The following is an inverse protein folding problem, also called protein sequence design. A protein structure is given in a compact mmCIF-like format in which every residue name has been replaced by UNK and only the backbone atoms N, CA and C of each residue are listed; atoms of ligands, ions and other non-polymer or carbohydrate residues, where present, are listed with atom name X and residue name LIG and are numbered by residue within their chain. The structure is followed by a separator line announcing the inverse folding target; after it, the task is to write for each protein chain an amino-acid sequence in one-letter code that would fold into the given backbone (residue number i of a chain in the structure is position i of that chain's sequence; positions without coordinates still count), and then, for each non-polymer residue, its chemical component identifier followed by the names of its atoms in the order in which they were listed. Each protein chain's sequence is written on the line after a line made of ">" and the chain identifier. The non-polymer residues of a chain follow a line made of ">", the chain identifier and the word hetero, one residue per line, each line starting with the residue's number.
data_IF_338058665152
#
_entry.id   IF_338058665152
#
_cell.length_a   1.000
_cell.length_b   1.000
_cell.length_c   1.000
_cell.angle_alpha   90.00
_cell.angle_beta   90.00
_cell.angle_gamma   90.00
#
_symmetry.space_group_name_H-M   'P 1'
#
loop_
_entity.id
_entity.type
_entity.pdbx_description
1 polymer ?
#
# COMPACT_ATOMS: atom_id res chain seq x y z
N UNK A 1 18.39 -11.54 -21.20
CA UNK A 1 18.71 -11.56 -20.23
C UNK A 1 18.43 -10.07 -19.07
N UNK A 2 17.31 -10.44 -18.47
CA UNK A 2 17.22 -8.59 -17.44
C UNK A 2 17.91 -9.14 -16.26
N UNK A 3 18.78 -7.90 -16.37
CA UNK A 3 19.88 -8.10 -15.37
C UNK A 3 19.10 -7.67 -14.05
N UNK A 4 18.85 -9.09 -12.97
CA UNK A 4 18.28 -8.39 -11.61
C UNK A 4 19.63 -8.05 -10.26
N UNK A 5 18.81 -7.27 -9.55
CA UNK A 5 20.00 -6.76 -8.62
C UNK A 5 20.06 -7.27 -7.60
N UNK A 6 21.50 -7.29 -7.17
CA UNK A 6 21.63 -8.53 -6.09
C UNK A 6 22.32 -8.10 -4.78
N UNK A 7 23.03 -8.76 -3.97
CA UNK A 7 23.94 -7.84 -3.07
C UNK A 7 25.26 -7.99 -3.46
N UNK A 8 25.56 -8.12 -4.74
CA UNK A 8 27.02 -7.95 -5.40
C UNK A 8 26.60 -6.58 -6.48
N UNK A 9 25.62 -5.88 -6.40
CA UNK A 9 25.47 -4.44 -6.50
C UNK A 9 25.67 -3.59 -5.58
N UNK A 10 26.12 -2.13 -6.21
CA UNK A 10 26.18 -0.99 -5.44
C UNK A 10 24.81 -0.05 -5.45
N UNK A 11 24.71 0.92 -3.92
CA UNK A 11 23.78 1.63 -3.56
C UNK A 11 24.00 2.73 -5.57
N UNK A 12 24.92 2.92 -5.70
CA UNK A 12 24.84 3.89 -7.38
C UNK A 12 24.56 3.16 -8.33
N UNK A 13 24.44 1.97 -8.30
CA UNK A 13 24.38 1.09 -9.42
C UNK A 13 22.76 0.72 -9.18
N UNK A 14 21.68 0.90 -8.29
CA UNK A 14 20.70 0.90 -8.21
C UNK A 14 19.87 2.27 -8.12
N UNK A 15 20.38 3.20 -7.42
CA UNK A 15 19.70 4.62 -7.55
C UNK A 15 20.05 5.23 -8.45
N UNK A 16 21.04 5.09 -9.38
CA UNK A 16 20.82 5.76 -11.28
C UNK A 16 20.36 5.11 -11.84
N UNK A 17 19.87 3.87 -11.77
CA UNK A 17 18.95 3.36 -12.71
C UNK A 17 17.80 3.71 -13.37
N UNK A 18 17.60 4.16 -14.32
CA UNK A 18 16.50 4.71 -14.98
C UNK A 18 15.68 3.87 -15.02
N UNK A 19 15.85 2.66 -15.23
CA UNK A 19 14.66 1.49 -15.00
C UNK A 19 13.44 1.88 -13.30
N UNK A 20 14.64 1.71 -12.60
CA UNK A 20 13.67 2.03 -11.08
C UNK A 20 13.74 3.50 -10.41
N UNK A 21 14.68 4.32 -10.42
CA UNK A 21 14.92 5.42 -9.87
C UNK A 21 13.55 6.48 -9.51
N UNK A 22 13.14 6.33 -10.41
CA UNK A 22 12.00 7.01 -10.30
C UNK A 22 10.53 6.78 -9.54
N UNK A 23 10.58 5.36 -9.04
CA UNK A 23 9.77 4.60 -7.87
C UNK A 23 10.53 4.10 -6.83
N UNK A 24 11.58 4.14 -6.89
CA UNK A 24 12.41 3.53 -5.63
C UNK A 24 12.11 4.89 -4.52
N UNK A 25 11.84 5.59 -4.27
CA UNK A 25 11.34 6.28 -3.18
C UNK A 25 9.83 5.98 -3.01
N UNK A 26 8.97 5.11 -3.39
CA UNK A 26 7.80 4.79 -2.53
C UNK A 26 8.09 3.39 -1.77
N UNK A 27 9.16 2.69 -2.62
CA UNK A 27 9.33 1.58 -1.71
C UNK A 27 10.33 1.45 -0.72
N UNK A 28 11.80 2.32 -0.59
CA UNK A 28 12.73 2.55 -0.06
C UNK A 28 12.99 3.68 0.11
N UNK A 29 13.46 4.45 1.75
CA UNK A 29 14.36 5.18 2.00
C UNK A 29 15.63 6.30 1.24
N UNK A 30 15.80 6.47 0.17
CA UNK A 30 16.12 7.68 -0.52
C UNK A 30 17.64 7.96 0.30
N UNK A 31 16.94 8.61 1.36
CA UNK A 31 18.02 9.17 2.34
C UNK A 31 18.43 8.79 2.96
N UNK A 32 18.49 7.26 3.49
CA UNK A 32 19.64 6.34 3.67
C UNK A 32 20.35 6.45 2.63
N UNK A 33 20.22 6.40 1.67
CA UNK A 33 20.98 6.11 0.11
C UNK A 33 21.87 7.47 -0.18
N UNK A 34 21.36 8.73 0.55
CA UNK A 34 21.92 9.62 0.20
C UNK A 34 23.21 9.80 1.14
N UNK A 35 22.87 9.89 2.48
CA UNK A 35 24.18 9.43 3.71
C UNK A 35 25.24 8.40 3.26
N UNK A 36 25.05 7.24 2.19
CA UNK A 36 26.22 6.90 1.51
C UNK A 36 27.14 7.03 0.84
N UNK A 37 28.07 8.23 1.62
CA UNK A 37 29.23 8.87 1.01
C UNK A 37 30.24 7.66 -0.01
N UNK A 38 30.80 8.50 -1.12
CA UNK A 38 32.26 7.85 -1.44
C UNK A 38 33.34 7.23 -0.14
N UNK A 39 34.12 6.13 -0.28
CA UNK A 39 33.89 5.46 -1.01
C UNK A 39 32.80 4.14 -0.82
N UNK A 40 32.07 3.96 0.33
CA UNK A 40 30.87 3.16 0.22
C UNK A 40 29.68 3.37 -0.35
N UNK A 41 29.16 4.19 -1.44
CA UNK A 41 28.64 4.44 -2.68
C UNK A 41 28.72 3.32 -3.99
N UNK A 42 29.76 3.11 -3.80
CA UNK A 42 30.05 2.05 -4.76
C UNK A 42 30.93 0.19 -3.78
N UNK A 43 30.79 0.43 -2.69
CA UNK A 43 30.92 -0.83 -2.28
C UNK A 43 29.95 -1.78 -2.12
N UNK A 44 29.84 -3.03 -2.54
CA UNK A 44 28.64 -3.87 -3.18
C UNK A 44 28.28 -4.06 -1.62
N UNK A 45 26.93 -4.43 -1.71
CA UNK A 45 26.31 -4.10 -0.70
C UNK A 45 26.29 -5.22 0.56
N UNK A 46 26.98 -6.50 -0.33
CA UNK A 46 26.82 -7.46 0.77
C UNK A 46 27.90 -7.13 1.77
N UNK A 47 29.03 -6.08 1.22
CA UNK A 47 30.10 -6.03 2.06
C UNK A 47 29.61 -4.69 2.67
N UNK A 48 29.04 -3.64 2.78
CA UNK A 48 28.84 -2.61 2.87
C UNK A 48 27.41 -3.33 4.19
N UNK A 49 26.77 -4.03 4.27
CA UNK A 49 26.12 -4.58 5.45
C UNK A 49 27.01 -5.45 6.40
N UNK A 50 28.58 -5.45 5.79
CA UNK A 50 28.39 -6.51 7.01
C UNK A 50 29.63 -5.15 7.76
N UNK A 51 29.77 -3.94 7.36
CA UNK A 51 30.41 -2.71 7.81
C UNK A 51 29.31 -1.86 8.76
N UNK A 52 28.29 -1.81 8.68
CA UNK A 52 26.92 -1.04 8.67
C UNK A 52 25.79 -1.63 8.98
N UNK A 53 24.88 -1.02 9.03
CA UNK A 53 23.51 -1.48 9.55
C UNK A 53 22.29 -1.10 8.13
N UNK A 54 23.33 -0.49 7.35
CA UNK A 54 22.34 -0.13 6.05
C UNK A 54 21.18 -1.66 5.61
N UNK A 55 19.88 -0.87 5.27
CA UNK A 55 19.13 -2.51 4.61
C UNK A 55 19.31 -2.40 3.16
N UNK A 56 20.73 -3.15 2.76
CA UNK A 56 20.70 -3.73 1.70
C UNK A 56 19.96 -4.47 0.74
N UNK A 57 19.59 -5.85 1.74
CA UNK A 57 18.61 -6.38 0.96
C UNK A 57 17.10 -5.55 0.41
N UNK A 58 16.84 -4.74 1.30
CA UNK A 58 15.45 -4.27 0.98
C UNK A 58 15.38 -3.47 0.36
N UNK A 59 16.55 -2.38 0.23
CA UNK A 59 16.89 -1.78 -1.48
C UNK A 59 16.94 -2.68 -2.75
N UNK A 60 17.70 -3.72 -2.45
CA UNK A 60 17.80 -5.27 -3.61
C UNK A 60 16.04 -5.11 -3.79
N UNK A 61 15.17 -5.96 -3.12
CA UNK A 61 14.11 -6.24 -2.64
C UNK A 61 12.79 -5.19 -3.50
N UNK A 62 13.37 -3.87 -3.10
CA UNK A 62 12.54 -2.85 -4.09
C UNK A 62 12.78 -2.62 -5.16
N UNK A 63 13.93 -2.31 -5.64
CA UNK A 63 14.37 -2.40 -6.80
C UNK A 63 14.13 -3.46 -7.67
N UNK A 64 14.42 -4.87 -7.52
CA UNK A 64 14.12 -5.80 -8.34
C UNK A 64 12.09 -5.70 -8.39
N UNK A 65 11.11 -5.62 -7.13
CA UNK A 65 9.77 -5.52 -7.91
C UNK A 65 9.25 -4.52 -8.04
N UNK A 66 10.03 -3.35 -8.76
CA UNK A 66 9.93 -2.40 -9.56
C UNK A 66 10.21 -2.96 -11.19
N UNK A 67 11.27 -3.81 -10.80
CA UNK A 67 11.87 -4.09 -12.19
C UNK A 67 10.79 -5.50 -13.36
N UNK A 68 10.44 -6.19 -12.34
CA UNK A 68 9.75 -6.80 -11.99
C UNK A 68 8.16 -6.65 -12.64
N UNK A 69 7.27 -6.21 -12.17
CA UNK A 69 6.12 -4.92 -12.47
C UNK A 69 6.48 -4.69 -14.23
N UNK A 70 7.33 -4.06 -14.05
CA UNK A 70 7.76 -3.02 -15.48
C UNK A 70 8.03 -4.10 -16.59
N UNK A 71 8.41 -5.29 -16.27
CA UNK A 71 8.94 -6.49 -17.42
C UNK A 71 7.73 -7.15 -17.64
N UNK A 72 6.55 -7.37 -16.71
CA UNK A 72 4.68 -7.66 -16.94
C UNK A 72 3.97 -6.58 -17.74
N UNK A 73 4.80 -5.43 -17.38
CA UNK A 73 4.04 -4.22 -18.15
C UNK A 73 2.63 -3.75 -17.28
N UNK A 74 2.96 -4.31 -15.87
CA UNK A 74 1.97 -3.69 -14.95
C UNK A 74 2.17 -2.03 -14.71
N UNK A 75 1.30 -1.43 -14.00
CA UNK A 75 1.20 -0.63 -13.73
C UNK A 75 1.96 -0.81 -12.28
N UNK A 76 3.02 0.19 -12.11
CA UNK A 76 3.66 0.15 -10.65
C UNK A 76 3.02 1.31 -9.44
N UNK A 77 2.06 2.43 -10.23
CA UNK A 77 1.91 2.96 -9.46
C UNK A 77 0.74 3.74 -10.47
N UNK A 78 -0.31 4.17 -9.51
CA UNK A 78 -1.74 4.88 -9.96
C UNK A 78 -2.00 6.23 -8.88
N UNK A 79 -1.64 7.29 -9.52
CA UNK A 79 -1.39 8.56 -8.68
C UNK A 79 -3.26 8.76 -8.55
N UNK A 80 -3.52 8.99 -7.36
CA UNK A 80 -5.02 9.17 -6.71
C UNK A 80 -5.54 10.92 -6.60
N UNK A 81 -4.31 11.41 -6.46
CA UNK A 81 -4.76 13.00 -6.49
C UNK A 81 -4.73 13.50 -7.82
N UNK A 82 -5.14 13.14 -9.09
CA UNK A 82 -4.72 14.11 -10.87
C UNK A 82 -6.03 14.77 -10.15
N UNK A 83 -5.30 16.44 -11.08
CA UNK A 83 -6.37 17.32 -11.32
C UNK A 83 -6.89 18.27 -10.39
N UNK A 84 -5.92 18.40 -9.20
CA UNK A 84 -6.04 19.37 -7.79
C UNK A 84 -5.38 20.34 -8.61
N UNK A 85 -5.66 21.90 -7.71
CA UNK A 85 -5.01 23.01 -8.25
C UNK A 85 -4.05 23.08 -7.93
N UNK A 86 -3.00 23.61 -8.70
CA UNK A 86 -1.33 23.98 -8.90
C UNK A 86 -1.67 24.41 -7.01
N UNK A 87 -0.52 23.66 -6.67
CA UNK A 87 -0.03 23.92 -5.16
C UNK A 87 0.07 22.65 -4.34
N UNK A 88 -1.36 22.23 -4.27
CA UNK A 88 -1.87 21.03 -4.17
C UNK A 88 -1.18 19.80 -4.78
N UNK A 89 -1.27 19.62 -5.78
CA UNK A 89 -0.57 19.00 -6.71
C UNK A 89 0.94 18.05 -6.48
N UNK A 90 1.84 18.99 -6.09
CA UNK A 90 3.15 18.41 -5.59
C UNK A 90 3.07 17.67 -4.41
N UNK A 91 1.66 18.21 -3.69
CA UNK A 91 2.09 17.14 -2.22
C UNK A 91 1.30 15.96 -2.58
N UNK A 92 0.08 16.05 -3.87
CA UNK A 92 -0.44 14.52 -3.57
C UNK A 92 0.58 13.69 -4.87
N UNK A 93 1.36 14.61 -5.27
CA UNK A 93 2.02 13.25 -6.70
C UNK A 93 2.57 12.05 -6.14
N UNK A 94 3.09 11.76 -4.53
CA UNK A 94 3.53 11.08 -4.36
C UNK A 94 2.59 9.61 -3.47
N UNK A 95 1.13 10.62 -3.59
CA UNK A 95 0.27 9.92 -3.04
C UNK A 95 -0.63 8.83 -4.11
N UNK A 96 -0.09 7.35 -3.97
CA UNK A 96 -0.41 6.68 -4.98
C UNK A 96 -0.56 4.99 -4.43
N UNK A 97 -1.65 4.36 -5.20
CA UNK A 97 -1.73 3.14 -5.08
C UNK A 97 -1.00 2.43 -6.00
N UNK A 98 -0.80 1.44 -5.39
CA UNK A 98 0.43 -0.04 -6.11
C UNK A 98 -0.49 -1.18 -6.53
N UNK A 99 -0.96 -1.36 -7.34
CA UNK A 99 -2.18 -2.38 -7.67
C UNK A 99 -1.59 -3.64 -7.95
N UNK A 100 -2.36 -4.59 -7.47
CA UNK A 100 -2.16 -6.06 -7.66
C UNK A 100 -2.96 -6.98 -7.73
N UNK A 101 -3.18 -7.05 -8.88
CA UNK A 101 -4.45 -7.49 -9.58
C UNK A 101 -4.25 -9.18 -9.96
N UNK A 102 -6.00 -9.36 -9.39
CA UNK A 102 -6.17 -11.18 -9.58
C UNK A 102 -6.80 -10.60 -10.81
N UNK A 103 -6.72 -12.44 -11.41
CA UNK A 103 -7.31 -12.73 -12.69
C UNK A 103 -8.93 -12.75 -12.58
N UNK A 104 -9.70 -12.13 -11.34
CA UNK A 104 -10.73 -12.38 -10.92
C UNK A 104 -11.63 -11.07 -11.41
N UNK A 105 -12.44 -10.60 -12.03
CA UNK A 105 -13.37 -9.58 -12.70
C UNK A 105 -14.36 -9.66 -11.52
N UNK A 106 -14.59 -8.21 -10.95
CA UNK A 106 -15.79 -7.80 -9.92
C UNK A 106 -15.44 -9.04 -8.88
N UNK A 107 -14.41 -8.48 -7.68
CA UNK A 107 -14.04 -9.04 -6.89
C UNK A 107 -14.04 -8.10 -5.71
N UNK A 108 -13.60 -8.16 -4.55
CA UNK A 108 -13.34 -7.28 -3.58
C UNK A 108 -12.44 -6.87 -3.88
N UNK A 109 -12.34 -5.17 -3.65
CA UNK A 109 -11.06 -4.40 -3.31
C UNK A 109 -10.64 -4.85 -1.48
N UNK A 110 -9.14 -4.36 -1.76
CA UNK A 110 -8.35 -4.57 -0.11
C UNK A 110 -7.96 -3.18 -0.10
N UNK A 111 -8.00 -2.54 0.30
CA UNK A 111 -6.67 -0.88 0.23
C UNK A 111 -5.80 -1.41 1.24
N UNK A 112 -4.80 -1.10 1.37
CA UNK A 112 -3.81 -1.72 2.54
C UNK A 112 -2.61 -0.41 2.47
N UNK A 113 -2.67 -0.04 4.06
CA UNK A 113 -2.39 1.10 4.86
C UNK A 113 -1.30 0.56 5.19
N UNK A 114 -0.05 0.29 5.01
CA UNK A 114 1.73 -0.01 6.11
C UNK A 114 1.38 1.09 7.16
N UNK A 115 1.90 0.75 8.23
CA UNK A 115 2.58 1.41 9.06
C UNK A 115 3.49 2.47 8.82
N UNK A 116 3.62 3.19 9.39
CA UNK A 116 5.11 4.22 9.28
C UNK A 116 5.92 4.02 10.73
N UNK A 117 7.31 3.84 9.85
CA UNK A 117 8.52 3.91 10.64
C UNK A 117 9.62 4.06 10.45
N UNK A 118 10.00 5.33 11.55
CA UNK A 118 11.14 5.90 11.02
C UNK A 118 11.25 7.47 10.31
N UNK A 119 9.86 7.64 10.21
CA UNK A 119 9.42 8.46 8.61
C UNK A 119 8.96 8.19 7.54
N UNK A 120 8.67 6.70 7.63
CA UNK A 120 8.71 6.07 6.28
C UNK A 120 7.56 4.88 6.16
N UNK A 121 6.51 4.53 5.48
CA UNK A 121 5.82 3.71 5.00
C UNK A 121 6.82 1.96 4.97
N UNK A 122 6.37 0.99 5.51
CA UNK A 122 6.74 -0.65 5.91
C UNK A 122 6.44 -0.97 4.50
N UNK A 123 6.57 -0.59 3.07
CA UNK A 123 5.82 -0.93 2.11
C UNK A 123 6.02 -1.88 1.94
N UNK A 124 7.30 -2.61 1.40
CA UNK A 124 7.62 -3.73 1.52
C UNK A 124 7.07 -5.07 2.11
N UNK A 125 7.48 -4.74 3.54
CA UNK A 125 7.07 -5.94 4.29
C UNK A 125 5.56 -6.30 4.52
N UNK A 126 5.13 -5.27 4.95
CA UNK A 126 3.18 -4.67 5.28
C UNK A 126 2.58 -4.61 3.98
N UNK A 127 2.88 -4.04 2.62
CA UNK A 127 2.17 -3.99 1.51
C UNK A 127 2.25 -4.85 0.45
N UNK A 128 3.73 -5.16 0.21
CA UNK A 128 4.20 -5.64 -1.23
C UNK A 128 3.49 -7.48 -1.01
N UNK A 129 4.13 -7.91 0.61
CA UNK A 129 3.93 -9.35 0.45
C UNK A 129 2.70 -9.58 1.19
N UNK A 130 1.79 -8.79 1.64
CA UNK A 130 0.27 -8.84 1.47
C UNK A 130 -0.46 -8.75 0.61
N UNK A 131 -0.35 -7.32 -0.16
CA UNK A 131 -0.96 -7.57 -1.25
C UNK A 131 -0.94 -8.50 -2.14
N UNK A 132 0.29 -9.51 -2.58
CA UNK A 132 0.25 -10.73 -3.22
C UNK A 132 -0.04 -11.47 -2.98
N UNK A 133 -0.68 -12.11 -1.72
CA UNK A 133 -0.97 -13.09 -0.82
C UNK A 133 -2.67 -12.69 -1.11
N UNK A 134 -3.14 -11.45 -0.59
CA UNK A 134 -4.25 -11.03 -0.98
C UNK A 134 -4.46 -11.29 -2.65
N UNK A 135 -4.14 -11.09 -3.40
CA UNK A 135 -4.16 -10.84 -4.84
C UNK A 135 -3.96 -13.01 -5.60
N UNK A 136 -3.45 -13.13 -5.06
CA UNK A 136 -3.57 -14.25 -5.36
C UNK A 136 -4.69 -15.23 -4.43
N UNK A 137 -5.32 -14.87 -3.74
CA UNK A 137 -6.62 -15.41 -2.81
C UNK A 137 -7.75 -14.23 -3.79
N UNK A 138 -7.97 -14.73 -4.95
CA UNK A 138 -8.56 -13.91 -6.00
C UNK A 138 -9.41 -12.17 -5.64
N UNK A 139 -8.70 -11.49 -4.56
CA UNK A 139 -9.17 -9.87 -4.22
C UNK A 139 -8.37 -9.04 -5.28
N UNK A 140 -8.72 -8.48 -5.31
CA UNK A 140 -7.92 -6.89 -6.18
C UNK A 140 -7.25 -6.13 -4.87
N UNK A 141 -6.14 -6.06 -4.57
CA UNK A 141 -4.85 -5.43 -3.26
C UNK A 141 -4.84 -3.99 -4.37
N UNK A 142 -4.30 -3.23 -3.37
CA UNK A 142 -3.91 -1.68 -3.34
C UNK A 142 -3.29 -1.21 -2.18
N UNK A 143 -2.13 -1.14 -2.14
CA UNK A 143 -1.03 -0.92 -1.61
C UNK A 143 -1.33 0.74 -1.39
N UNK A 144 -1.69 1.60 -0.33
CA UNK A 144 -1.37 3.17 -0.33
C UNK A 144 -0.20 3.72 -0.07
N UNK A 145 0.33 4.36 -0.56
CA UNK A 145 1.23 5.14 0.24
C UNK A 145 0.64 6.81 0.29
N UNK A 146 1.00 7.10 1.46
CA UNK A 146 0.23 8.19 2.20
C UNK A 146 1.13 9.00 2.32
N UNK A 147 0.33 10.70 2.75
CA UNK A 147 1.34 11.53 3.36
C UNK A 147 1.47 11.45 4.61
N UNK A 148 2.08 11.82 5.17
CA UNK A 148 2.47 12.02 6.98
C UNK A 148 1.58 13.50 7.50
N UNK A 149 0.63 12.79 8.13
CA UNK A 149 -0.21 14.21 8.45
C UNK A 149 -1.19 14.45 7.75
N UNK A 150 -1.59 13.56 6.77
CA UNK A 150 -2.88 13.43 5.86
C UNK A 150 -3.84 12.04 5.89
N UNK A 151 -3.33 11.25 6.17
CA UNK A 151 -3.84 9.73 6.19
C UNK A 151 -5.32 9.36 5.90
N UNK A 152 -5.82 10.18 7.06
CA UNK A 152 -7.32 9.73 7.06
C UNK A 152 -8.35 10.21 5.69
N UNK A 153 -7.58 11.12 5.10
CA UNK A 153 -7.78 12.27 3.39
C UNK A 153 -7.34 11.22 2.31
N UNK A 154 -6.27 11.06 2.57
CA UNK A 154 -5.34 9.92 1.58
C UNK A 154 -6.79 8.61 1.32
N UNK A 155 -6.55 7.95 2.45
CA UNK A 155 -7.57 6.58 2.72
C UNK A 155 -9.15 7.06 2.34
N UNK A 156 -9.59 8.07 2.72
CA UNK A 156 -11.03 8.30 1.92
C UNK A 156 -10.87 8.51 0.79
N UNK A 157 -9.64 9.40 0.13
CA UNK A 157 -9.67 9.58 -1.65
C UNK A 157 -9.45 7.96 -1.84
N UNK A 158 -8.74 7.14 -1.84
CA UNK A 158 -8.56 6.29 -1.98
C UNK A 158 -9.73 5.37 -2.27
N UNK A 159 -10.22 4.74 -0.96
CA UNK A 159 -11.34 4.18 -1.65
C UNK A 159 -12.48 5.29 -2.38
N UNK A 160 -12.68 6.41 -2.51
CA UNK A 160 -13.75 7.43 -3.54
C UNK A 160 -12.88 6.92 -5.17
N UNK A 161 -11.71 6.19 -5.18
CA UNK A 161 -10.99 6.48 -6.56
C UNK A 161 -11.08 5.32 -7.08
N UNK A 162 -10.97 4.02 -6.01
CA UNK A 162 -11.03 2.70 -6.11
C UNK A 162 -12.81 2.66 -7.09
N UNK A 163 -13.67 2.64 -6.16
CA UNK A 163 -14.75 3.03 -6.22
C UNK A 163 -15.23 3.88 -7.87
N UNK A 164 -14.98 4.78 -7.84
CA UNK A 164 -15.04 5.83 -9.21
C UNK A 164 -14.71 5.29 -10.28
N UNK A 165 -13.51 3.85 -10.23
CA UNK A 165 -12.55 3.56 -11.05
C UNK A 165 -13.19 1.97 -11.38
N UNK A 166 -13.52 1.59 -10.66
CA UNK A 166 -14.55 -0.06 -9.99
C UNK A 166 -14.27 -0.71 -11.86
N UNK A 167 -15.13 -0.36 -12.68
CA UNK A 167 -15.12 -1.41 -14.24
C UNK A 167 -13.70 -1.69 -14.24
N UNK A 168 -12.56 0.00 -14.50
CA UNK A 168 -10.89 -0.49 -15.06
C UNK A 168 -10.28 -1.28 -14.13
N UNK A 169 -10.60 -1.37 -12.58
CA UNK A 169 -9.89 -2.04 -11.67
C UNK A 169 -10.70 -3.54 -11.36
N UNK A 170 -11.67 -3.74 -12.24
CA UNK A 170 -12.42 -5.02 -11.74
C UNK A 170 -12.70 -5.27 -10.43
N UNK A 171 -13.40 -4.22 -9.56
CA UNK A 171 -13.95 -4.31 -8.16
C UNK A 171 -14.94 -4.15 -8.21
N UNK A 172 -15.91 -4.63 -7.54
CA UNK A 172 -17.11 -4.43 -6.70
C UNK A 172 -17.10 -3.28 -6.29
N UNK A 173 -17.95 -1.90 -6.44
CA UNK A 173 -17.89 -0.85 -5.97
C UNK A 173 -18.26 -0.68 -4.57
N UNK A 174 -19.23 -1.57 -4.13
CA UNK A 174 -19.55 -1.68 -3.06
C UNK A 174 -19.12 -2.68 -1.85
N UNK A 175 -17.77 -3.27 -2.55
CA UNK A 175 -16.83 -4.64 -1.58
C UNK A 175 -15.60 -3.19 -1.50
N UNK A 176 -15.06 -2.74 -0.48
CA UNK A 176 -14.12 -1.76 -0.63
C UNK A 176 -13.84 -1.81 0.71
N UNK A 177 -12.54 -2.81 0.98
CA UNK A 177 -12.17 -3.55 2.61
C UNK A 177 -10.55 -2.16 2.67
N UNK A 178 -10.56 -1.80 4.00
CA UNK A 178 -9.50 -1.37 4.70
C UNK A 178 -8.84 -1.94 5.40
N UNK A 179 -7.66 -2.36 5.08
CA UNK A 179 -6.52 -2.97 5.59
C UNK A 179 -5.72 -2.14 6.71
N UNK A 180 -5.39 -1.37 7.61
CA UNK A 180 -4.74 -0.81 8.26
C UNK A 180 -3.25 -1.56 9.71
N UNK A 181 -2.45 -1.15 9.77
CA UNK A 181 -1.51 -1.95 10.31
C UNK A 181 -1.00 -0.30 11.85
N UNK A 182 -1.08 -1.14 12.60
CA UNK A 182 -0.14 -0.18 14.00
C UNK A 182 -1.24 0.94 14.08
N UNK A 183 -0.62 1.72 14.36
CA UNK A 183 -0.75 3.40 14.18
C UNK A 183 -1.79 3.90 13.28
N UNK A 184 -1.76 3.20 12.16
CA UNK A 184 -2.81 4.04 10.61
C UNK A 184 -4.05 3.26 11.50
N UNK A 185 -4.66 2.62 12.55
CA UNK A 185 -5.77 2.41 12.65
C UNK A 185 -6.14 3.52 13.28
N UNK A 186 -5.92 4.97 13.75
CA UNK A 186 -6.44 5.92 14.47
C UNK A 186 -6.74 6.32 13.39
N UNK A 187 -6.15 7.17 11.93
CA UNK A 187 -6.68 7.57 10.95
C UNK A 187 -7.88 7.06 10.30
N UNK A 188 -7.74 5.64 10.11
CA UNK A 188 -8.95 4.69 9.75
C UNK A 188 -10.08 4.89 10.84
N UNK A 189 -9.89 4.45 11.64
CA UNK A 189 -10.99 4.83 12.96
C UNK A 189 -12.30 6.21 12.83
N UNK A 190 -10.85 7.05 12.51
CA UNK A 190 -11.30 8.85 12.26
C UNK A 190 -12.41 8.88 10.82
N UNK A 191 -11.68 8.12 9.96
CA UNK A 191 -12.45 7.67 8.53
C UNK A 191 -13.99 7.03 8.56
N UNK A 192 -13.33 5.59 9.55
CA UNK A 192 -15.01 4.63 9.53
C UNK A 192 -16.42 5.19 10.02
N UNK A 193 -15.84 6.09 11.79
CA UNK A 193 -16.73 6.66 12.11
C UNK A 193 -17.58 8.20 11.97
N UNK A 194 -16.36 8.91 11.45
CA UNK A 194 -16.61 10.54 11.51
C UNK A 194 -16.52 11.24 10.02
N UNK A 195 -16.53 10.16 8.96
CA UNK A 195 -16.63 10.80 7.71
C UNK A 195 -17.63 11.52 6.97
N UNK A 196 -18.77 11.44 8.10
CA UNK A 196 -19.96 12.51 8.13
C UNK A 196 -19.75 13.61 6.91
N UNK A 197 -19.12 13.61 5.77
CA UNK A 197 -19.49 14.74 4.43
C UNK A 197 -18.43 15.87 4.61
N UNK A 198 -17.41 15.35 3.35
CA UNK A 198 -16.79 16.76 2.89
C UNK A 198 -17.76 17.46 2.50
N UNK A 199 -18.21 18.74 2.91
CA UNK A 199 -18.99 19.73 2.88
C UNK A 199 -18.35 20.54 1.28
N UNK A 200 -17.33 20.66 0.76
CA UNK A 200 -16.48 21.02 -0.39
C UNK A 200 -16.39 19.99 -1.48
N UNK A 201 -17.75 19.72 -2.32
CA UNK A 201 -16.94 18.99 -3.51
C UNK A 201 -16.63 19.23 -4.68
N UNK A 202 -14.90 19.41 -4.19
CA UNK A 202 -14.21 20.00 -4.85
C UNK A 202 -13.62 19.35 -6.22
N UNK A 203 -13.87 18.22 -5.77
CA UNK A 203 -13.62 16.87 -7.42
C UNK A 203 -14.40 15.48 -7.66
N UNK A 204 -14.56 15.30 -8.75
CA UNK A 204 -15.79 14.61 -9.42
C UNK A 204 -15.89 13.32 -8.47
N UNK A 205 -15.13 12.96 -8.01
CA UNK A 205 -15.11 11.73 -6.44
C UNK A 205 -15.52 12.12 -5.36
N UNK A 206 -15.76 13.28 -5.03
CA UNK A 206 -16.09 13.51 -3.62
C UNK A 206 -17.41 13.13 -3.11
N UNK A 207 -18.23 13.31 -4.53
CA UNK A 207 -19.85 12.33 -4.27
C UNK A 207 -19.57 11.15 -4.24
N UNK A 208 -18.49 10.62 -3.78
CA UNK A 208 -18.62 9.29 -3.49
C UNK A 208 -18.46 8.73 -1.99
N UNK A 209 -19.00 7.67 -1.35
CA UNK A 209 -18.90 7.35 -0.48
C UNK A 209 -17.38 7.07 0.18
N UNK A 210 -16.82 7.55 0.88
CA UNK A 210 -15.85 7.27 1.54
C UNK A 210 -15.13 6.33 2.76
N UNK A 211 -16.40 5.60 3.28
CA UNK A 211 -16.27 4.76 4.36
C UNK A 211 -16.07 3.25 3.46
N UNK A 212 -15.16 2.41 4.44
CA UNK A 212 -14.97 1.29 4.11
C UNK A 212 -16.26 0.36 4.69
N UNK A 213 -16.71 -0.99 3.21
CA UNK A 213 -17.35 -1.29 4.53
C UNK A 213 -16.97 -2.80 5.07
N UNK A 214 -15.87 -2.78 5.43
CA UNK A 214 -14.93 -3.17 6.71
C UNK A 214 -13.51 -2.63 6.76
N UNK A 215 -13.04 -2.58 7.98
CA UNK A 215 -12.04 -1.77 9.05
C UNK A 215 -11.41 -3.09 9.11
N UNK A 216 -9.93 -3.30 8.67
CA UNK A 216 -9.40 -4.79 8.79
C UNK A 216 -7.83 -4.15 9.61
N UNK A 217 -7.81 -3.96 11.15
CA UNK A 217 -6.59 -3.60 11.80
C UNK A 217 -5.78 -4.33 11.85
N UNK A 218 -4.60 -5.00 11.40
CA UNK A 218 -3.59 -5.52 12.10
C UNK A 218 -3.02 -5.78 12.85
N UNK A 219 -2.39 -5.98 13.57
CA UNK A 219 -1.60 -5.98 15.25
C UNK A 219 -2.22 -6.33 16.55
N UNK A 220 -2.43 -5.81 17.40
CA UNK A 220 -2.71 -5.85 18.79
C UNK A 220 -4.68 -5.29 19.33
N UNK A 221 -5.46 -6.47 19.39
CA UNK A 221 -6.73 -6.19 19.51
C UNK A 221 -6.61 -4.56 20.50
N UNK A 222 -7.78 -4.05 20.41
CA UNK A 222 -8.13 -2.82 21.31
C UNK A 222 -9.72 -3.28 22.46
N UNK A 223 -10.07 -1.85 23.01
CA UNK A 223 -10.91 -2.14 23.57
C UNK A 223 -12.28 -1.64 22.15
N UNK A 224 -11.76 -1.77 21.41
CA UNK A 224 -13.15 -1.20 19.93
C UNK A 224 -13.17 -2.60 19.53
N UNK A 225 -12.40 -3.57 19.75
CA UNK A 225 -11.89 -4.91 19.12
C UNK A 225 -13.64 -5.29 18.62
N UNK A 226 -14.96 -5.75 19.28
CA UNK A 226 -16.12 -5.86 19.11
C UNK A 226 -17.30 -4.77 18.31
N UNK A 227 -16.44 -3.88 17.71
CA UNK A 227 -17.92 -2.77 17.07
C UNK A 227 -17.80 -3.82 15.90
N UNK A 228 -18.97 -3.40 15.30
CA UNK A 228 -19.65 -3.43 13.99
C UNK A 228 -18.50 -3.34 12.84
N UNK A 229 -17.99 -4.17 12.03
CA UNK A 229 -17.50 -3.56 10.64
C UNK A 229 -15.75 -3.66 11.07
N UNK A 230 -15.66 -3.64 12.24
CA UNK A 230 -14.18 -3.20 12.51
C UNK A 230 -13.52 -4.97 12.82
N UNK A 231 -12.65 -5.60 12.66
CA UNK A 231 -12.02 -6.93 12.72
C UNK A 231 -11.00 -7.09 12.74
N UNK A 232 -10.28 -7.18 13.72
CA UNK A 232 -8.84 -7.34 14.45
C UNK A 232 -8.08 -8.82 13.81
N UNK A 233 -6.71 -9.11 13.39
CA UNK A 233 -6.08 -9.90 13.17
C UNK A 233 -4.69 -9.85 13.56
N UNK A 234 -4.08 -10.55 14.16
CA UNK A 234 -2.75 -10.72 14.56
C UNK A 234 -1.78 -10.88 13.49
N UNK A 235 -1.01 -10.35 12.87
CA UNK A 235 0.08 -10.52 12.18
C UNK A 235 0.92 -12.06 11.49
N UNK A 236 0.42 -12.35 12.60
CA UNK A 236 0.90 -14.41 12.31
C UNK A 236 0.24 -14.56 11.60
N UNK A 237 -1.28 -14.44 11.36
CA UNK A 237 -1.71 -14.58 10.46
C UNK A 237 -2.09 -14.74 9.01
N UNK A 238 -1.09 -14.09 8.88
CA UNK A 238 -0.74 -13.41 7.23
C UNK A 238 0.24 -14.56 7.05
N UNK A 239 1.19 -15.12 8.13
CA UNK A 239 2.21 -15.67 8.09
C UNK A 239 2.01 -17.35 7.15
N UNK A 240 1.11 -17.57 7.36
CA UNK A 240 0.10 -19.38 7.41
C UNK A 240 -0.69 -19.56 6.07
N UNK A 241 -0.63 -20.47 5.57
CA UNK A 241 -1.80 -20.53 4.42
C UNK A 241 -2.89 -20.86 4.54
N UNK A 242 -2.97 -21.27 6.06
CA UNK A 242 -4.19 -21.20 7.09
C UNK A 242 -4.86 -20.02 7.04
N UNK A 243 -4.30 -19.08 7.68
CA UNK A 243 -4.65 -17.64 8.22
C UNK A 243 -4.79 -16.81 7.06
N UNK A 244 -3.92 -17.26 5.58
CA UNK A 244 -4.44 -16.75 4.74
C UNK A 244 -5.80 -17.02 4.09
N UNK A 245 -6.28 -18.56 4.01
CA UNK A 245 -7.47 -18.73 3.59
C UNK A 245 -8.56 -18.27 4.47
N UNK A 246 -8.28 -18.36 5.82
CA UNK A 246 -9.04 -18.14 6.95
C UNK A 246 -9.61 -16.31 6.50
N UNK A 247 -8.67 -15.56 6.57
CA UNK A 247 -8.61 -14.15 6.07
C UNK A 247 -9.59 -13.84 5.22
N UNK A 248 -9.19 -14.50 3.74
CA UNK A 248 -9.68 -14.42 2.54
C UNK A 248 -11.32 -14.84 3.25
N UNK A 249 -11.94 -15.75 3.74
CA UNK A 249 -13.55 -16.13 3.72
C UNK A 249 -13.62 -15.19 4.31
N UNK A 250 -13.10 -14.33 5.98
CA UNK A 250 -13.37 -13.42 6.51
C UNK A 250 -13.78 -12.04 5.82
N UNK A 251 -12.66 -11.52 4.81
CA UNK A 251 -12.59 -10.51 3.99
C UNK A 251 -14.19 -10.68 2.80
N UNK A 252 -14.48 -11.84 2.09
CA UNK A 252 -15.75 -12.43 1.59
C UNK A 252 -16.55 -12.17 2.27
N UNK A 253 -16.97 -12.33 3.30
CA UNK A 253 -18.15 -12.78 4.56
C UNK A 253 -18.13 -11.03 5.12
N UNK A 254 -17.36 -10.08 5.67
CA UNK A 254 -17.33 -8.73 5.90
C UNK A 254 -18.24 -7.88 4.34
N UNK A 255 -17.73 -8.13 3.48
CA UNK A 255 -18.36 -7.45 2.45
C UNK A 255 -19.46 -8.42 1.74
N UNK A 256 -20.20 -9.07 2.16
CA UNK A 256 -21.40 -9.80 2.38
C UNK A 256 -22.60 -9.17 3.33
N UNK A 257 -22.14 -9.36 4.46
CA UNK A 257 -23.03 -8.96 6.00
C UNK A 257 -23.39 -7.81 5.48
N UNK A 258 -22.72 -6.54 4.61
CA UNK A 258 -23.74 -6.00 4.82
C UNK A 258 -24.60 -5.36 3.63
N UNK A 259 -24.81 -6.75 3.13
CA UNK A 259 -26.16 -6.65 1.75
C UNK A 259 -27.34 -6.87 2.52
N UNK A 260 -27.34 -7.99 3.57
CA UNK A 260 -28.24 -8.16 4.52
C UNK A 260 -28.82 -7.44 5.35
N UNK A 261 -28.52 -6.36 5.59
CA UNK A 261 -28.74 -4.89 6.83
C UNK A 261 -29.52 -3.77 5.75
#
# INVERSE_FOLDING_TARGET
>A
MNERFTLESTVTEITENDRVNKKLPIFFDLELCSQVKWPFSKMKLKNMMKMTKFPGQDLVDAANFILERREAGDKTTIPIWRGLPDGEAEAAEHTVLVPFVSDNEDSPAVIICPEWENGRQKMMEEGVKIAAGISEMGCQAFILNLREGSEADDMGRAIRFVRANHQKLHVLSDQVVLMVFGEMKVPARKLYFHSKRVKDVTHRYDALKCEPEALWIIGQPDEDADKDGIFFCGREVLSTDEGKQWLRERIIRSCRLIKDI
#
